data_IF_697122627306
#
_entry.id   IF_697122627306
#
_cell.length_a   1.000
_cell.length_b   1.000
_cell.length_c   1.000
_cell.angle_alpha   90.00
_cell.angle_beta   90.00
_cell.angle_gamma   90.00
#
_symmetry.space_group_name_H-M   'P 1'
#
loop_
_entity.id
_entity.type
_entity.pdbx_description
1 polymer ?
#
# COMPACT_ATOMS: atom_id res chain seq x y z
N UNK A 1 -2.99 -2.52 -13.15
CA UNK A 1 -4.26 -3.19 -12.59
C UNK A 1 -4.35 -4.47 -13.01
N UNK A 2 -3.89 -4.95 -14.50
CA UNK A 2 -4.18 -6.31 -14.42
C UNK A 2 -2.79 -7.10 -13.70
N UNK A 3 -1.85 -6.45 -13.08
CA UNK A 3 -0.83 -7.06 -12.35
C UNK A 3 -1.15 -7.37 -11.09
N UNK A 4 -1.77 -6.27 -10.15
CA UNK A 4 -3.08 -6.48 -9.11
C UNK A 4 -3.38 -7.74 -9.42
N UNK A 5 -3.97 -7.33 -10.34
CA UNK A 5 -5.29 -8.80 -10.40
C UNK A 5 -4.86 -10.07 -10.71
N UNK A 6 -3.90 -10.21 -11.54
CA UNK A 6 -2.88 -11.65 -11.48
C UNK A 6 -2.46 -11.97 -10.31
N UNK A 7 -2.18 -11.43 -9.31
CA UNK A 7 -1.64 -11.85 -8.10
C UNK A 7 -2.52 -12.40 -6.97
N UNK A 8 -2.10 -13.74 -6.42
CA UNK A 8 -3.03 -14.65 -5.72
C UNK A 8 -3.01 -13.53 -4.61
N UNK A 9 -4.64 -14.20 -4.08
CA UNK A 9 -5.27 -13.31 -2.67
C UNK A 9 -4.05 -13.12 -1.46
N UNK A 10 -2.86 -14.47 -1.26
CA UNK A 10 -2.06 -14.03 -0.02
C UNK A 10 -1.18 -13.56 -0.78
N UNK A 11 -0.65 -13.19 -2.10
CA UNK A 11 0.10 -12.29 -2.36
C UNK A 11 -0.38 -10.98 -2.09
N UNK A 12 -1.38 -10.70 -2.45
CA UNK A 12 -1.76 -9.48 -2.24
C UNK A 12 -2.37 -8.65 -1.05
N UNK A 13 -2.48 -10.04 0.06
CA UNK A 13 -2.75 -9.62 1.36
C UNK A 13 -0.82 -9.26 2.07
N UNK A 14 -0.16 -9.46 1.64
CA UNK A 14 1.28 -9.97 2.20
C UNK A 14 1.37 -8.66 1.60
N UNK A 15 1.36 -8.21 0.33
CA UNK A 15 2.03 -7.28 -0.07
C UNK A 15 1.26 -5.83 0.60
N UNK A 16 -0.34 -5.89 1.01
CA UNK A 16 -0.84 -5.25 1.55
C UNK A 16 -0.32 -4.94 2.64
N UNK A 17 0.10 -5.81 3.57
CA UNK A 17 0.74 -5.31 5.00
C UNK A 17 2.14 -4.89 4.92
N UNK A 18 3.03 -5.56 3.92
CA UNK A 18 4.25 -4.50 3.28
C UNK A 18 4.20 -3.19 3.40
N UNK A 19 3.29 -2.89 2.46
CA UNK A 19 3.10 -1.12 2.16
C UNK A 19 2.63 -0.59 3.51
N UNK A 20 1.64 -0.78 3.86
CA UNK A 20 1.17 -0.58 5.48
C UNK A 20 2.05 -0.34 5.94
N UNK A 21 3.24 -0.90 6.65
CA UNK A 21 4.08 -0.80 7.12
C UNK A 21 5.01 -0.11 6.45
N UNK A 22 5.29 0.39 5.16
CA UNK A 22 5.97 1.13 4.97
C UNK A 22 5.11 2.46 5.03
N UNK A 23 3.98 2.60 4.52
CA UNK A 23 3.22 3.50 4.59
C UNK A 23 3.30 4.13 6.80
N UNK A 24 3.79 3.84 7.49
CA UNK A 24 3.60 3.87 8.71
C UNK A 24 5.31 4.46 8.99
N UNK A 25 6.48 3.70 8.74
CA UNK A 25 7.42 4.48 8.83
C UNK A 25 7.94 5.35 7.85
N UNK A 26 7.33 5.90 6.32
CA UNK A 26 7.48 7.15 5.98
C UNK A 26 6.59 8.00 6.88
N UNK A 27 5.82 7.88 7.23
CA UNK A 27 4.78 8.99 8.55
C UNK A 27 5.62 9.41 9.86
N UNK A 28 6.38 7.91 10.32
CA UNK A 28 7.05 8.47 11.14
C UNK A 28 8.44 9.42 11.18
N UNK A 29 8.78 8.65 10.22
CA UNK A 29 10.09 9.76 9.27
C UNK A 29 9.83 10.92 9.37
N UNK A 30 9.15 11.33 8.71
CA UNK A 30 7.99 12.40 8.24
C UNK A 30 7.88 13.35 9.78
N UNK A 31 6.88 12.73 10.87
CA UNK A 31 6.61 13.24 11.90
C UNK A 31 7.81 13.43 12.87
N UNK A 32 9.02 13.05 13.05
CA UNK A 32 10.44 13.16 13.51
C UNK A 32 11.28 14.42 12.71
N UNK A 33 10.61 14.94 11.88
CA UNK A 33 11.27 16.15 11.11
C UNK A 33 12.26 15.49 9.87
N UNK A 34 12.31 13.75 9.83
CA UNK A 34 13.13 13.77 7.85
C UNK A 34 12.49 14.21 7.21
N UNK A 35 13.20 14.41 6.55
CA UNK A 35 12.67 15.05 4.83
C UNK A 35 12.80 13.35 4.15
N UNK A 36 11.55 13.51 3.09
CA UNK A 36 11.64 12.52 2.27
C UNK A 36 12.25 12.82 0.72
N UNK A 37 12.70 12.16 0.38
CA UNK A 37 13.32 12.46 -1.36
C UNK A 37 12.62 12.39 -2.02
N UNK A 38 11.39 11.94 -2.08
CA UNK A 38 10.24 11.89 -2.71
C UNK A 38 8.97 12.60 -1.92
N UNK A 39 8.57 13.91 -2.12
CA UNK A 39 7.42 14.19 -1.52
C UNK A 39 5.72 13.59 -1.96
N UNK A 40 6.18 13.03 -3.04
CA UNK A 40 4.77 11.64 -3.31
C UNK A 40 4.91 10.72 -2.92
N UNK A 41 6.24 10.36 -2.39
CA UNK A 41 6.03 8.77 -1.96
C UNK A 41 5.29 7.88 -1.42
N UNK A 42 4.47 9.42 -0.08
CA UNK A 42 3.39 8.76 0.98
C UNK A 42 1.85 9.02 0.54
N UNK A 43 1.62 9.60 -1.24
CA UNK A 43 0.97 9.41 -1.56
C UNK A 43 0.43 8.36 -2.83
N UNK A 44 1.89 7.96 -3.53
CA UNK A 44 1.75 6.98 -4.13
C UNK A 44 1.58 5.41 -3.69
N UNK A 45 2.17 5.42 -2.54
CA UNK A 45 1.76 3.95 -0.94
C UNK A 45 0.56 3.56 -0.83
N UNK A 46 0.03 5.06 -0.64
CA UNK A 46 -1.32 5.29 -0.53
C UNK A 46 -2.18 4.79 -1.01
N UNK A 47 -2.20 5.05 -2.83
CA UNK A 47 -3.08 4.87 -3.56
C UNK A 47 -2.28 3.31 -4.23
N UNK A 48 -1.78 2.41 -3.53
CA UNK A 48 -1.13 1.07 -4.10
C UNK A 48 -1.85 0.57 -3.22
N UNK A 49 -1.64 0.61 -1.97
CA UNK A 49 -2.78 0.10 -0.80
C UNK A 49 -4.04 0.22 -1.50
N UNK A 50 -4.97 1.44 -1.71
CA UNK A 50 -5.81 1.28 -2.20
C UNK A 50 -6.33 0.23 -3.39
N UNK A 51 -5.62 0.70 -4.14
CA UNK A 51 -5.95 -0.25 -5.29
C UNK A 51 -5.74 -2.07 -4.62
N UNK A 52 -4.85 -2.81 -3.78
CA UNK A 52 -5.26 -3.97 -3.33
C UNK A 52 -5.89 -3.92 -2.71
N UNK A 53 -7.09 -3.05 -1.92
CA UNK A 53 -8.33 -3.14 -1.26
C UNK A 53 -9.25 -3.58 -1.88
N UNK A 54 -9.14 -2.74 -3.33
CA UNK A 54 -10.01 -2.26 -4.29
C UNK A 54 -10.14 -3.86 -4.50
N UNK A 55 -9.33 -4.43 -5.09
CA UNK A 55 -9.00 -5.82 -6.01
C UNK A 55 -9.04 -7.18 -5.38
N UNK A 56 -9.14 -6.81 -4.06
CA UNK A 56 -9.63 -7.72 -2.63
C UNK A 56 -11.21 -7.98 -2.73
N UNK A 57 -11.32 -6.59 -2.92
CA UNK A 57 -13.26 -6.05 -3.13
C UNK A 57 -13.74 -6.96 -3.58
N UNK A 58 -13.57 -6.91 -5.11
CA UNK A 58 -13.59 -7.36 -6.26
C UNK A 58 -13.78 -8.59 -5.99
N UNK A 59 -13.08 -9.43 -5.51
CA UNK A 59 -12.48 -10.89 -5.17
C UNK A 59 -13.90 -10.76 -3.84
N UNK A 60 -14.77 -10.48 -4.18
CA UNK A 60 -15.46 -10.40 -2.51
C UNK A 60 -14.90 -10.63 -0.55
N UNK A 61 -13.51 -10.32 -0.71
CA UNK A 61 -12.52 -10.24 0.36
C UNK A 61 -13.20 -8.81 1.37
N UNK A 62 -13.06 -8.83 2.48
CA UNK A 62 -13.40 -7.71 3.37
C UNK A 62 -12.00 -7.64 4.36
N UNK A 63 -11.26 -6.05 3.65
CA UNK A 63 -10.26 -5.37 4.38
C UNK A 63 -10.22 -4.55 4.63
#
# INVERSE_FOLDING_TARGET
>A
MEEIRQMSREEKLKKLEELERELIRLRTLVRSGGSLENPMQIRAVKKDIARLKLALREEGYRV
#
